data_IF_140393605014
#
_entry.id   IF_140393605014
#
_cell.length_a   1.000
_cell.length_b   1.000
_cell.length_c   1.000
_cell.angle_alpha   90.00
_cell.angle_beta   90.00
_cell.angle_gamma   90.00
#
_symmetry.space_group_name_H-M   'P 1'
#
loop_
_entity.id
_entity.type
_entity.pdbx_description
1 polymer ?
#
# COMPACT_ATOMS: atom_id res chain seq x y z
N UNK A 1 -4.29 -12.99 24.11
CA UNK A 1 -4.25 -12.56 23.31
C UNK A 1 -4.03 -13.15 22.82
N UNK A 2 -4.02 -13.05 23.01
CA UNK A 2 -3.80 -11.91 22.34
C UNK A 2 -4.22 -12.89 20.92
N UNK A 3 -4.20 -12.65 20.89
CA UNK A 3 -3.94 -13.05 20.01
C UNK A 3 -4.55 -12.15 19.18
N UNK A 4 -4.79 -11.77 19.09
CA UNK A 4 -4.70 -10.84 18.62
C UNK A 4 -3.59 -10.45 17.97
N UNK A 5 -2.90 -10.32 19.12
CA UNK A 5 -1.85 -9.65 18.65
C UNK A 5 -1.42 -9.92 16.97
N UNK A 6 -1.22 -11.21 17.10
CA UNK A 6 -1.17 -11.49 15.25
C UNK A 6 -2.23 -10.42 14.41
N UNK A 7 -3.45 -10.00 14.72
CA UNK A 7 -4.18 -10.04 14.13
C UNK A 7 -4.12 -8.12 13.86
N UNK A 8 -3.46 -7.87 14.99
CA UNK A 8 -2.65 -6.57 14.73
C UNK A 8 -1.97 -6.00 13.87
N UNK A 9 -0.43 -6.96 13.91
CA UNK A 9 0.21 -6.94 13.14
C UNK A 9 0.06 -7.04 11.89
N UNK A 10 -1.10 -7.75 11.43
CA UNK A 10 -1.12 -7.83 10.23
C UNK A 10 -2.39 -7.14 9.38
N UNK A 11 -2.58 -6.31 10.65
CA UNK A 11 -3.63 -5.01 10.05
C UNK A 11 -2.86 -3.58 9.92
N UNK A 12 -1.76 -3.94 10.36
CA UNK A 12 -0.96 -2.61 9.91
C UNK A 12 0.45 -3.10 9.21
N UNK A 13 -0.17 -2.89 7.92
CA UNK A 13 1.27 -2.77 6.77
C UNK A 13 0.96 -1.87 5.97
N UNK A 14 2.26 -1.62 5.36
CA UNK A 14 2.54 -0.68 4.38
C UNK A 14 2.52 -1.23 2.68
N UNK A 15 2.49 -0.12 1.56
CA UNK A 15 2.15 -0.97 0.14
C UNK A 15 3.56 -2.02 -0.08
N UNK A 16 4.73 -1.26 0.56
CA UNK A 16 5.80 -2.30 0.95
C UNK A 16 5.67 -3.97 0.75
N UNK A 17 4.82 -3.98 1.74
CA UNK A 17 4.10 -5.40 2.18
C UNK A 17 3.66 -6.06 1.08
N UNK A 18 2.96 -5.73 0.23
CA UNK A 18 1.94 -6.55 -0.37
C UNK A 18 2.92 -7.27 -1.38
N UNK A 19 2.13 -8.51 -2.02
CA UNK A 19 2.54 -9.49 -2.51
C UNK A 19 2.31 -9.19 -3.84
N UNK A 20 2.64 -9.93 -4.95
CA UNK A 20 2.24 -9.47 -6.36
C UNK A 20 0.57 -9.51 -6.57
N UNK A 21 -0.20 -9.14 -7.05
CA UNK A 21 -1.60 -9.45 -7.45
C UNK A 21 -2.43 -9.34 -5.70
N UNK A 22 -1.98 -8.83 -4.71
CA UNK A 22 -2.60 -8.36 -3.51
C UNK A 22 -2.90 -6.95 -3.65
N UNK A 23 -3.93 -6.71 -2.45
CA UNK A 23 -4.67 -5.63 -2.36
C UNK A 23 -4.70 -5.35 -1.26
N UNK A 24 -4.75 -4.14 -0.71
CA UNK A 24 -5.32 -3.37 0.21
C UNK A 24 -6.13 -1.95 0.43
N UNK A 25 -6.47 -1.37 1.46
CA UNK A 25 -6.91 -0.56 1.66
C UNK A 25 -6.32 0.64 2.22
N UNK A 26 -6.25 1.63 1.48
CA UNK A 26 -5.12 2.94 2.29
C UNK A 26 -5.26 3.09 3.64
N UNK A 27 -5.14 3.33 4.64
CA UNK A 27 -5.46 3.95 5.77
C UNK A 27 -4.28 5.60 6.42
N UNK A 28 -3.07 5.11 5.63
CA UNK A 28 -2.57 6.77 5.94
C UNK A 28 -1.62 6.79 5.20
N UNK A 29 -0.89 8.05 4.89
CA UNK A 29 0.36 7.88 4.45
C UNK A 29 1.23 8.78 5.81
N UNK A 30 2.43 8.32 5.73
CA UNK A 30 3.22 8.46 7.07
C UNK A 30 4.53 9.41 6.27
N UNK A 31 4.92 9.45 5.40
CA UNK A 31 5.86 10.16 4.98
C UNK A 31 6.30 11.46 5.39
N UNK A 32 7.66 11.85 5.46
CA UNK A 32 7.44 13.81 5.85
C UNK A 32 7.82 14.41 4.86
N UNK A 33 7.92 15.52 5.30
CA UNK A 33 7.95 16.59 4.19
C UNK A 33 7.01 16.30 2.91
N UNK A 34 8.14 16.56 1.64
CA UNK A 34 7.13 16.59 0.54
C UNK A 34 7.00 15.26 0.17
N UNK A 35 7.43 13.85 0.53
CA UNK A 35 6.80 12.57 -0.07
C UNK A 35 5.59 11.89 0.20
N UNK A 36 5.31 12.65 1.31
CA UNK A 36 3.74 12.74 1.55
C UNK A 36 3.07 13.84 1.45
N UNK A 37 2.98 14.55 1.06
CA UNK A 37 2.12 15.35 -0.13
C UNK A 37 2.40 14.88 -1.56
N UNK A 38 3.49 14.61 -1.88
CA UNK A 38 3.41 13.71 -3.38
C UNK A 38 3.08 12.53 -3.00
N UNK A 39 2.42 11.78 -2.43
CA UNK A 39 1.89 10.29 -2.48
C UNK A 39 0.26 10.67 -2.29
N UNK A 40 -0.04 11.88 -1.67
CA UNK A 40 -1.38 12.29 -1.62
C UNK A 40 -1.76 12.60 -2.51
N UNK A 41 -1.24 13.53 -3.43
CA UNK A 41 -1.54 14.12 -4.92
C UNK A 41 -1.08 13.32 -5.56
N UNK A 42 -0.79 12.04 -5.42
CA UNK A 42 -1.06 10.99 -6.71
C UNK A 42 -2.54 10.11 -6.15
N UNK A 43 -3.02 10.46 -5.87
CA UNK A 43 -4.24 9.57 -5.01
C UNK A 43 -4.24 8.72 -4.47
N UNK A 44 -2.67 8.54 -2.99
CA UNK A 44 -2.91 7.53 -2.35
C UNK A 44 -3.75 8.09 -0.81
N UNK A 45 -4.93 8.18 -1.22
CA UNK A 45 -5.83 8.80 0.00
C UNK A 45 -6.29 7.82 1.28
N UNK A 46 -6.63 8.14 2.06
CA UNK A 46 -7.17 6.69 2.43
C UNK A 46 -8.73 6.62 2.42
N UNK A 47 -8.53 5.13 2.34
CA UNK A 47 -10.36 4.86 1.84
C UNK A 47 -10.46 3.93 0.58
N UNK A 48 -8.90 4.37 -0.34
CA UNK A 48 -8.52 3.93 -1.44
C UNK A 48 -7.95 2.95 -1.76
N UNK A 49 -8.69 1.91 -2.67
CA UNK A 49 -8.24 0.48 -2.65
C UNK A 49 -6.96 0.60 -3.80
N UNK A 50 -6.38 -0.47 -3.16
CA UNK A 50 -4.62 -0.25 -3.94
C UNK A 50 -4.45 -2.18 -4.38
N UNK A 51 -4.00 -1.90 -5.46
CA UNK A 51 -3.40 -3.48 -5.79
C UNK A 51 -1.83 -3.49 -6.12
N UNK A 52 -0.69 -4.34 -5.69
CA UNK A 52 0.25 -4.43 -6.80
C UNK A 52 0.18 -5.44 -7.74
N UNK A 53 0.32 -4.55 -8.89
CA UNK A 53 0.67 -5.57 -10.26
C UNK A 53 1.51 -5.72 -10.81
N UNK A 54 2.73 -5.25 -10.75
CA UNK A 54 3.81 -5.94 -11.21
C UNK A 54 5.11 -5.36 -10.26
N UNK A 55 5.90 -6.11 -10.10
CA UNK A 55 7.34 -5.69 -9.57
C UNK A 55 8.89 -5.67 -10.46
N UNK A 56 9.62 -4.89 -10.45
CA UNK A 56 10.19 -4.43 -11.40
C UNK A 56 11.36 -6.11 -11.08
N UNK A 57 12.89 -6.36 -12.00
CA UNK A 57 13.50 -7.61 -11.75
C UNK A 57 13.85 -7.51 -10.69
N UNK A 58 14.50 -6.84 -10.04
CA UNK A 58 14.66 -6.52 -8.62
C UNK A 58 14.46 -6.04 -7.53
N UNK A 59 12.61 -6.06 -7.47
CA UNK A 59 11.89 -5.47 -6.76
C UNK A 59 11.51 -4.35 -6.49
N UNK A 60 12.29 -3.24 -7.28
CA UNK A 60 12.00 -1.93 -6.87
C UNK A 60 12.40 -1.24 -8.63
N UNK A 61 11.67 -0.72 -8.31
CA UNK A 61 10.17 -0.08 -7.95
C UNK A 61 8.96 -0.89 -8.38
N UNK A 62 7.84 -0.80 -7.73
CA UNK A 62 6.81 -1.39 -7.65
C UNK A 62 5.57 -0.68 -8.56
N UNK A 63 4.59 -1.31 -9.17
CA UNK A 63 3.87 -0.53 -9.88
C UNK A 63 2.51 -1.16 -9.26
N UNK A 64 1.38 -0.05 -8.68
CA UNK A 64 0.20 -0.31 -8.05
C UNK A 64 -0.86 0.25 -8.70
N UNK A 65 -1.98 -0.31 -8.55
CA UNK A 65 -3.43 -0.23 -9.73
C UNK A 65 -4.58 0.71 -8.68
N UNK A 66 -4.43 1.88 -8.52
CA UNK A 66 -5.88 2.54 -7.58
C UNK A 66 -6.20 3.07 -8.86
N UNK A 67 -7.82 2.97 -8.33
CA UNK A 67 -8.79 3.88 -9.11
C UNK A 67 -8.57 4.23 -10.58
N UNK A 68 -8.20 2.48 -11.24
CA UNK A 68 -8.17 2.81 -12.70
C UNK A 68 -6.83 3.15 -13.09
N UNK A 69 -6.25 3.42 -12.68
CA UNK A 69 -4.90 3.72 -13.08
C UNK A 69 -3.71 3.47 -12.77
N UNK A 70 -2.80 3.68 -12.59
CA UNK A 70 -1.47 2.94 -12.61
C UNK A 70 -0.04 3.78 -12.13
N UNK A 71 0.59 3.62 -10.84
CA UNK A 71 1.88 4.64 -10.67
C UNK A 71 2.87 3.50 -10.53
N UNK A 72 3.95 3.73 -10.41
CA UNK A 72 5.26 3.30 -9.89
C UNK A 72 5.85 4.14 -9.00
N UNK A 73 6.36 3.37 -7.78
CA UNK A 73 6.45 3.56 -6.35
C UNK A 73 7.76 3.16 -6.41
N UNK A 74 8.74 3.73 -5.99
CA UNK A 74 9.78 2.90 -4.85
C UNK A 74 9.62 2.41 -3.66
N UNK A 75 10.24 1.32 -3.50
CA UNK A 75 9.49 0.77 -1.88
C UNK A 75 9.78 1.46 -1.04
N UNK A 76 10.50 2.42 -0.94
CA UNK A 76 10.85 3.53 0.00
C UNK A 76 9.59 4.18 0.21
N UNK A 77 9.41 4.79 -0.85
CA UNK A 77 8.03 5.98 -0.85
C UNK A 77 7.00 4.98 -0.21
N UNK A 78 6.72 3.43 -1.17
CA UNK A 78 5.55 2.85 -1.12
C UNK A 78 5.34 2.87 0.49
N UNK A 79 6.79 2.40 1.63
CA UNK A 79 6.32 2.19 3.08
C UNK A 79 5.92 3.15 3.77
N UNK A 80 5.80 4.53 2.82
CA UNK A 80 5.38 5.54 3.78
C UNK A 80 3.78 5.30 3.66
N UNK A 81 3.18 4.53 2.95
CA UNK A 81 1.60 4.30 2.88
C UNK A 81 1.14 3.18 3.68
N UNK A 82 0.70 3.64 4.71
CA UNK A 82 -0.81 2.37 5.39
C UNK A 82 -1.26 1.76 5.07
N UNK A 83 -1.32 0.59 5.05
CA UNK A 83 -2.69 -0.03 4.27
C UNK A 83 -2.93 -1.11 5.57
N UNK A 84 -4.36 -1.60 4.88
CA UNK A 84 -5.13 -2.87 5.95
C UNK A 84 -5.50 -3.77 4.67
N UNK A 85 -5.27 -5.09 5.17
CA UNK A 85 -5.79 -5.54 3.85
C UNK A 85 -7.31 -5.43 3.73
N UNK A 86 -7.05 -5.97 2.48
CA UNK A 86 -9.08 -5.21 1.96
C UNK A 86 -9.95 -6.78 2.12
N UNK A 87 -10.67 -6.15 2.66
CA UNK A 87 -12.18 -7.39 3.44
C UNK A 87 -12.44 -7.50 2.03
N UNK A 88 -12.40 -9.51 2.30
CA UNK A 88 -13.02 -10.14 1.21
C UNK A 88 -11.93 -9.84 0.26
N UNK A 89 -10.98 -9.45 0.25
CA UNK A 89 -10.64 -8.82 -1.05
C UNK A 89 -10.18 -10.18 -2.03
N UNK A 90 -10.86 -10.48 -2.59
CA UNK A 90 -10.79 -11.30 -3.19
C UNK A 90 -11.79 -11.29 -3.90
N UNK A 91 -11.92 -10.84 -4.00
CA UNK A 91 -12.99 -11.32 -5.15
C UNK A 91 -13.46 -11.60 -5.27
#
# INVERSE_FOLDING_TARGET
MRAAPAAQGEAVKNLSDLELNGCGEITAVTGRGTVAQRLLAMGFLPGTSVSLVHVAPFGDPITLELDGWRVSLRRSEAACVQIRPAAGGRP
#
